data_IF_486767362951
#
_entry.id   IF_486767362951
#
_cell.length_a   1.000
_cell.length_b   1.000
_cell.length_c   1.000
_cell.angle_alpha   90.00
_cell.angle_beta   90.00
_cell.angle_gamma   90.00
#
_symmetry.space_group_name_H-M   'P 1'
#
loop_
_entity.id
_entity.type
_entity.pdbx_description
1 polymer ?
#
# COMPACT_ATOMS: atom_id res chain seq x y z
N UNK A 1 13.10 -20.24 -31.21
CA UNK A 1 13.14 -20.28 -30.01
C UNK A 1 12.90 -19.01 -29.43
N UNK A 2 13.81 -17.77 -29.91
CA UNK A 2 12.76 -16.66 -29.72
C UNK A 2 11.89 -16.39 -31.12
N UNK A 3 10.37 -15.38 -30.83
CA UNK A 3 9.67 -15.55 -31.69
C UNK A 3 9.49 -13.80 -32.18
N UNK A 4 9.57 -13.29 -31.05
CA UNK A 4 8.90 -11.84 -31.43
C UNK A 4 10.13 -10.90 -30.15
N UNK A 5 10.47 -9.60 -30.60
CA UNK A 5 11.38 -8.79 -29.67
C UNK A 5 10.56 -7.50 -30.24
N UNK A 6 11.01 -6.55 -29.22
CA UNK A 6 10.18 -5.12 -29.19
C UNK A 6 11.22 -4.58 -27.80
N UNK A 7 11.79 -3.21 -28.53
CA UNK A 7 12.53 -2.17 -27.90
C UNK A 7 11.91 -1.02 -27.62
N UNK A 8 11.28 -0.48 -25.96
CA UNK A 8 10.93 0.59 -26.22
C UNK A 8 11.88 1.49 -25.33
N UNK A 9 12.12 2.45 -25.79
CA UNK A 9 12.51 3.60 -24.88
C UNK A 9 11.40 5.04 -24.63
N UNK A 10 11.67 5.37 -23.40
CA UNK A 10 10.56 6.52 -23.35
C UNK A 10 11.56 7.69 -22.73
N UNK A 11 11.83 8.83 -23.15
CA UNK A 11 12.53 10.01 -22.12
C UNK A 11 10.93 11.01 -21.63
N UNK A 12 10.91 10.97 -20.74
CA UNK A 12 10.18 12.65 -19.78
C UNK A 12 11.16 13.58 -19.27
N UNK A 13 10.73 14.72 -19.70
CA UNK A 13 11.79 16.07 -19.13
C UNK A 13 11.24 16.38 -18.03
N UNK A 14 10.04 16.11 -17.33
CA UNK A 14 9.07 16.30 -16.53
C UNK A 14 8.62 18.18 -16.55
N UNK A 15 8.25 18.02 -17.79
CA UNK A 15 7.36 19.47 -18.07
C UNK A 15 6.41 19.63 -17.04
N UNK A 16 5.76 18.92 -16.57
CA UNK A 16 5.09 19.07 -15.63
C UNK A 16 4.65 17.94 -14.67
N UNK A 17 5.15 17.93 -13.50
CA UNK A 17 5.31 16.63 -12.44
C UNK A 17 4.36 16.67 -12.31
N UNK A 18 3.53 14.97 -12.11
CA UNK A 18 2.05 15.13 -11.83
C UNK A 18 2.25 13.63 -10.50
N UNK A 19 2.03 14.35 -9.69
CA UNK A 19 2.17 13.61 -8.27
C UNK A 19 1.10 12.47 -8.39
N UNK A 20 1.28 10.92 -7.90
CA UNK A 20 0.22 10.43 -7.63
C UNK A 20 -1.26 11.24 -6.60
N UNK A 21 -2.26 10.80 -7.40
CA UNK A 21 -3.80 10.93 -7.01
C UNK A 21 -4.21 10.29 -5.46
N UNK A 22 -3.37 9.28 -5.30
CA UNK A 22 -3.62 8.86 -3.67
C UNK A 22 -3.09 9.55 -2.56
N UNK A 23 -2.51 10.84 -2.72
CA UNK A 23 -2.39 11.80 -1.35
C UNK A 23 -3.60 12.44 -1.33
N UNK A 24 -4.55 11.84 -1.98
CA UNK A 24 -6.00 12.99 -1.40
C UNK A 24 -6.50 11.56 -0.14
N UNK A 25 -6.05 10.84 0.65
CA UNK A 25 -6.12 10.00 2.00
C UNK A 25 -4.92 10.06 2.91
N UNK A 26 -5.32 11.46 3.35
CA UNK A 26 -4.97 12.33 4.37
C UNK A 26 -5.62 12.02 5.49
N UNK A 27 -4.89 11.65 6.71
CA UNK A 27 -5.88 11.75 7.84
C UNK A 27 -6.73 13.14 7.59
N UNK A 28 -7.87 12.82 7.62
CA UNK A 28 -8.81 14.17 7.72
C UNK A 28 -10.42 13.39 6.99
N UNK A 29 -10.93 13.50 8.28
CA UNK A 29 -12.51 14.32 8.73
C UNK A 29 -12.51 14.43 10.13
N UNK A 30 -12.13 15.00 10.66
CA UNK A 30 -11.56 15.28 11.96
C UNK A 30 -12.33 14.49 12.86
N UNK A 31 -13.64 13.93 13.01
CA UNK A 31 -14.45 13.07 13.70
C UNK A 31 -15.22 12.06 13.26
N UNK A 32 -15.19 12.16 11.21
CA UNK A 32 -16.35 10.90 10.88
C UNK A 32 -16.21 10.76 9.77
N UNK A 33 -14.81 10.61 9.22
CA UNK A 33 -14.37 9.95 7.74
C UNK A 33 -14.65 8.51 7.85
N UNK A 34 -14.58 7.98 6.84
CA UNK A 34 -14.20 6.55 6.20
C UNK A 34 -12.49 6.40 6.14
N UNK A 35 -12.07 7.28 6.33
CA UNK A 35 -10.43 7.43 6.25
C UNK A 35 -10.52 7.94 7.23
N UNK A 36 -10.57 8.40 8.45
CA UNK A 36 -9.98 9.35 9.75
C UNK A 36 -9.25 8.53 10.10
N UNK A 37 -7.93 8.02 10.70
CA UNK A 37 -7.47 7.18 11.27
C UNK A 37 -8.12 7.07 12.43
N UNK A 38 -8.86 5.56 13.32
CA UNK A 38 -8.88 5.76 14.86
C UNK A 38 -7.71 4.92 15.26
N UNK A 39 -7.06 6.09 15.57
CA UNK A 39 -5.44 5.79 16.46
C UNK A 39 -5.52 6.43 18.25
N UNK A 40 -5.49 5.68 18.85
CA UNK A 40 -5.76 5.25 20.28
C UNK A 40 -4.09 5.80 20.45
N UNK A 41 -3.94 6.96 21.18
CA UNK A 41 -2.08 7.01 21.63
C UNK A 41 -2.62 6.75 22.87
N UNK A 42 -1.72 6.10 23.93
CA UNK A 42 -1.57 5.43 25.64
C UNK A 42 -1.04 7.09 25.84
N UNK A 43 -2.35 7.76 26.34
CA UNK A 43 -1.85 9.16 27.45
C UNK A 43 -0.09 8.71 28.20
N UNK A 44 0.22 7.74 28.62
CA UNK A 44 1.50 7.34 29.40
C UNK A 44 2.67 8.25 28.24
N UNK A 45 2.57 8.09 27.07
CA UNK A 45 3.42 8.42 26.32
C UNK A 45 3.92 9.77 25.84
N UNK A 46 2.77 10.49 26.00
CA UNK A 46 2.92 12.14 25.65
C UNK A 46 3.34 12.91 26.89
N UNK A 47 3.64 12.05 27.77
CA UNK A 47 4.56 13.00 29.05
C UNK A 47 3.43 13.96 29.90
N UNK A 48 3.91 15.14 30.88
CA UNK A 48 2.87 15.30 31.60
C UNK A 48 1.90 16.67 30.85
N UNK A 49 0.88 15.93 30.44
CA UNK A 49 -0.24 16.52 29.82
C UNK A 49 -0.64 17.54 30.40
N UNK A 50 -1.68 18.81 30.03
CA UNK A 50 -2.04 19.87 30.66
C UNK A 50 -3.53 19.37 31.53
N UNK A 51 -3.30 19.90 32.79
CA UNK A 51 -4.18 19.79 33.30
C UNK A 51 -5.67 19.41 33.24
N UNK A 52 -6.18 20.22 32.22
CA UNK A 52 -7.48 19.99 31.74
C UNK A 52 -7.44 18.91 30.50
N UNK A 53 -6.80 18.21 30.06
CA UNK A 53 -6.49 16.60 29.09
C UNK A 53 -6.31 15.94 29.98
N UNK A 54 -8.09 14.95 30.13
CA UNK A 54 -8.01 13.97 31.27
C UNK A 54 -6.84 12.83 30.35
N UNK A 55 -6.26 12.31 31.53
CA UNK A 55 -5.13 10.98 31.02
C UNK A 55 -6.58 9.61 30.33
N UNK A 56 -6.58 9.76 28.96
CA UNK A 56 -7.00 8.70 28.04
C UNK A 56 -6.59 8.89 26.46
N UNK A 57 -7.35 7.85 26.05
CA UNK A 57 -7.14 7.55 24.74
C UNK A 57 -6.99 9.31 23.95
N UNK A 58 -5.64 9.50 23.18
CA UNK A 58 -5.70 10.82 22.65
C UNK A 58 -6.05 10.20 21.07
N UNK A 59 -6.03 10.99 20.28
CA UNK A 59 -6.96 10.58 18.44
C UNK A 59 -5.87 11.25 17.54
N UNK A 60 -5.33 10.67 16.35
CA UNK A 60 -4.49 12.09 15.39
C UNK A 60 -5.64 12.75 14.73
N UNK A 61 -5.54 13.54 14.81
CA UNK A 61 -6.45 14.42 13.51
C UNK A 61 -5.33 14.66 12.10
N UNK A 62 -6.25 15.76 11.73
CA UNK A 62 -5.68 16.05 10.29
C UNK A 62 -4.40 16.39 10.62
N UNK A 63 -3.35 16.63 9.80
CA UNK A 63 -2.11 17.27 9.36
C UNK A 63 -2.13 18.90 9.27
N UNK A 64 -2.32 19.24 10.48
CA UNK A 64 -2.14 21.35 10.63
C UNK A 64 -1.24 21.93 9.40
N UNK A 65 0.14 21.21 9.15
CA UNK A 65 1.20 21.69 8.61
C UNK A 65 1.39 20.49 8.12
N UNK A 66 1.47 20.74 6.78
CA UNK A 66 2.08 19.80 5.15
C UNK A 66 3.09 20.32 4.17
N UNK A 67 4.12 20.27 4.60
CA UNK A 67 5.02 21.07 3.25
C UNK A 67 5.98 20.26 2.76
N UNK A 68 5.41 19.50 1.57
CA UNK A 68 6.38 19.43 0.45
C UNK A 68 6.53 19.90 -0.51
N UNK A 69 7.96 19.53 -1.05
CA UNK A 69 9.12 20.35 -1.92
C UNK A 69 8.55 19.34 -2.62
N UNK A 70 7.89 20.33 -3.65
CA UNK A 70 7.73 19.91 -5.39
C UNK A 70 8.75 20.15 -6.25
N UNK A 71 8.90 19.16 -7.05
CA UNK A 71 10.10 19.46 -8.27
C UNK A 71 9.27 20.62 -8.88
N UNK A 72 10.08 21.58 -9.42
CA UNK A 72 10.57 22.55 -10.65
C UNK A 72 9.80 22.03 -11.70
N UNK A 73 9.19 22.56 -12.30
CA UNK A 73 9.15 22.04 -14.48
C UNK A 73 10.30 21.86 -14.68
N UNK A 74 10.56 20.94 -15.48
CA UNK A 74 12.46 21.11 -16.50
C UNK A 74 13.50 20.89 -15.42
N UNK A 75 12.98 20.33 -14.22
CA UNK A 75 13.93 19.53 -13.16
C UNK A 75 14.75 18.40 -13.80
N UNK A 76 16.00 18.89 -14.10
CA UNK A 76 17.17 18.29 -14.85
C UNK A 76 17.65 16.94 -13.88
N UNK A 77 17.48 17.23 -12.38
CA UNK A 77 17.44 16.20 -11.75
C UNK A 77 16.77 15.35 -11.41
N UNK A 78 15.04 15.39 -12.45
CA UNK A 78 14.14 15.03 -12.32
C UNK A 78 13.64 14.02 -13.65
N UNK A 79 14.52 14.10 -14.68
CA UNK A 79 14.40 13.65 -15.65
C UNK A 79 13.97 12.22 -15.60
N UNK A 80 12.93 11.80 -16.51
CA UNK A 80 12.92 10.17 -15.93
C UNK A 80 13.13 9.43 -17.48
N UNK A 81 13.74 8.34 -17.63
CA UNK A 81 14.62 7.07 -18.35
C UNK A 81 13.55 6.36 -18.06
N UNK A 82 12.39 5.36 -19.14
CA UNK A 82 12.40 3.88 -19.59
C UNK A 82 12.36 3.24 -20.24
N UNK A 83 13.22 2.31 -19.64
CA UNK A 83 13.68 1.48 -21.07
C UNK A 83 12.67 -0.29 -20.89
N UNK A 84 12.11 -0.70 -21.84
CA UNK A 84 11.76 -1.97 -21.61
C UNK A 84 11.68 -3.16 -23.00
N UNK A 85 12.53 -3.86 -22.65
CA UNK A 85 12.90 -4.96 -23.70
C UNK A 85 11.60 -6.14 -23.44
N UNK A 86 11.28 -6.34 -24.06
CA UNK A 86 9.96 -7.54 -24.04
C UNK A 86 10.19 -8.42 -25.68
N UNK A 87 10.07 -9.84 -25.26
CA UNK A 87 10.17 -10.76 -26.36
C UNK A 87 9.41 -12.02 -26.05
N UNK A 88 8.80 -12.89 -26.97
CA UNK A 88 8.50 -14.51 -26.59
C UNK A 88 9.30 -15.72 -26.56
N UNK A 89 9.70 -16.64 -26.05
CA UNK A 89 10.57 -17.10 -25.81
C UNK A 89 9.72 -18.34 -25.25
N UNK A 90 9.81 -19.68 -25.97
CA UNK A 90 9.35 -20.84 -26.21
C UNK A 90 7.64 -20.57 -25.69
N UNK A 91 7.00 -19.78 -26.01
CA UNK A 91 5.40 -19.66 -25.87
C UNK A 91 5.26 -18.30 -24.47
N UNK A 92 6.51 -18.21 -24.07
CA UNK A 92 6.54 -17.52 -22.67
C UNK A 92 6.75 -15.91 -23.18
N UNK A 93 5.87 -14.93 -22.77
CA UNK A 93 6.26 -13.43 -22.69
C UNK A 93 6.77 -13.02 -21.61
N UNK A 94 7.95 -12.42 -21.90
CA UNK A 94 9.29 -12.06 -21.45
C UNK A 94 9.15 -10.60 -21.34
N UNK A 95 9.26 -9.99 -20.13
CA UNK A 95 9.86 -8.41 -20.54
C UNK A 95 11.37 -8.04 -19.20
N UNK A 96 12.00 -7.32 -19.87
CA UNK A 96 12.99 -6.67 -18.75
C UNK A 96 13.15 -5.21 -18.81
N UNK A 97 12.52 -4.76 -17.58
CA UNK A 97 12.46 -3.28 -17.82
C UNK A 97 13.39 -2.38 -16.86
N UNK A 98 14.00 -1.08 -17.21
CA UNK A 98 14.52 -0.43 -16.20
C UNK A 98 13.84 1.06 -15.99
N UNK A 99 13.66 1.77 -14.98
CA UNK A 99 13.59 3.13 -15.11
C UNK A 99 14.50 3.98 -14.15
N UNK A 100 14.53 5.17 -14.09
CA UNK A 100 15.62 5.90 -13.54
C UNK A 100 14.79 6.91 -13.88
N UNK A 101 13.85 7.98 -12.51
CA UNK A 101 13.23 8.96 -12.70
C UNK A 101 12.74 9.27 -11.38
N UNK A 102 12.07 10.32 -10.69
CA UNK A 102 11.08 10.45 -9.47
C UNK A 102 10.31 9.42 -9.20
N UNK A 103 9.71 9.26 -7.87
CA UNK A 103 9.38 8.99 -7.15
C UNK A 103 7.58 9.90 -7.57
N UNK A 104 6.75 9.30 -8.14
CA UNK A 104 5.13 10.13 -7.95
C UNK A 104 4.93 10.44 -6.22
N UNK A 105 5.16 8.92 -5.43
CA UNK A 105 5.57 8.69 -4.12
C UNK A 105 6.21 10.01 -3.29
N UNK A 106 5.84 11.15 -2.88
CA UNK A 106 6.85 11.41 -2.23
C UNK A 106 6.93 10.90 -0.72
N UNK A 107 8.20 11.33 -0.16
CA UNK A 107 9.03 10.51 1.19
C UNK A 107 8.58 11.99 2.60
N UNK A 108 7.71 11.65 3.45
CA UNK A 108 7.57 12.18 4.30
C UNK A 108 7.79 11.79 5.60
N UNK A 109 7.99 12.39 6.44
CA UNK A 109 8.44 12.70 7.84
C UNK A 109 8.08 14.13 8.73
N UNK A 110 8.19 13.71 10.07
CA UNK A 110 8.02 14.29 11.03
C UNK A 110 9.18 15.38 11.46
N UNK A 111 9.28 16.84 10.79
CA UNK A 111 10.38 17.71 11.09
C UNK A 111 11.13 17.58 12.24
N UNK A 112 10.55 17.81 13.33
CA UNK A 112 10.41 17.88 14.86
C UNK A 112 9.57 17.08 15.94
N UNK A 113 9.91 16.73 17.07
CA UNK A 113 9.20 16.68 18.40
C UNK A 113 8.36 17.82 18.99
N UNK A 114 7.59 18.29 17.53
CA UNK A 114 6.62 19.38 18.08
C UNK A 114 5.57 18.92 19.24
N UNK A 115 5.81 18.64 20.23
CA UNK A 115 4.42 18.95 21.36
C UNK A 115 3.36 20.03 20.09
N UNK A 116 2.73 19.64 20.74
CA UNK A 116 1.53 20.55 20.20
C UNK A 116 1.62 21.91 20.10
N UNK A 117 1.75 22.66 19.28
CA UNK A 117 2.30 23.94 19.31
C UNK A 117 0.80 24.73 20.09
N UNK A 118 0.93 24.71 21.37
CA UNK A 118 0.05 24.85 22.43
C UNK A 118 0.18 26.98 22.42
N UNK A 119 0.99 26.95 21.48
CA UNK A 119 0.67 28.86 20.88
C UNK A 119 -0.08 29.38 20.22
N UNK A 120 -0.82 28.22 19.12
CA UNK A 120 -1.72 28.71 17.94
C UNK A 120 -2.77 26.98 18.08
N UNK A 121 -3.54 26.93 19.03
CA UNK A 121 -4.29 25.86 18.46
C UNK A 121 -5.39 26.10 17.93
N UNK A 122 -5.04 24.89 16.73
CA UNK A 122 -6.18 24.66 15.71
C UNK A 122 -7.52 24.44 16.73
N UNK A 123 -8.63 25.44 16.20
CA UNK A 123 -9.61 25.81 16.87
C UNK A 123 -10.65 23.92 17.74
N UNK A 124 -10.20 23.18 17.61
CA UNK A 124 -10.70 22.37 18.27
C UNK A 124 -9.63 20.71 18.71
N UNK A 125 -8.82 21.19 19.57
CA UNK A 125 -8.08 20.38 19.98
C UNK A 125 -8.60 19.53 21.23
N UNK A 126 -9.87 18.96 20.84
CA UNK A 126 -10.75 17.93 21.42
C UNK A 126 -12.00 17.49 20.42
N UNK A 127 -11.72 15.91 20.24
CA UNK A 127 -13.30 15.71 19.68
C UNK A 127 -14.35 15.69 20.91
N UNK A 128 -15.55 15.59 19.96
CA UNK A 128 -16.70 16.03 20.93
C UNK A 128 -16.76 15.03 21.91
N UNK A 129 -16.48 13.77 21.91
CA UNK A 129 -16.12 13.32 23.25
C UNK A 129 -14.89 13.36 24.41
N UNK A 130 -14.32 14.75 24.05
CA UNK A 130 -13.66 15.30 24.85
C UNK A 130 -12.14 14.46 25.43
N UNK A 131 -11.66 14.34 23.98
CA UNK A 131 -10.61 13.27 23.67
C UNK A 131 -10.05 14.24 23.10
N UNK A 132 -8.22 14.39 23.97
CA UNK A 132 -7.11 14.95 23.12
C UNK A 132 -7.33 14.68 21.57
N UNK A 133 -7.05 15.50 20.38
CA UNK A 133 -6.78 15.22 19.22
C UNK A 133 -5.57 15.94 18.70
N UNK A 134 -4.66 15.37 18.35
CA UNK A 134 -3.43 15.63 18.08
C UNK A 134 -3.58 15.68 16.48
N UNK A 135 -3.06 16.78 16.05
CA UNK A 135 -2.62 17.74 14.45
C UNK A 135 -1.23 17.08 14.34
N UNK A 136 -0.35 16.18 13.80
CA UNK A 136 1.12 15.95 13.37
C UNK A 136 1.66 17.34 12.34
N UNK A 137 2.20 17.62 12.41
CA UNK A 137 3.03 18.62 11.00
C UNK A 137 3.71 17.72 10.14
N UNK A 138 3.56 17.87 9.04
CA UNK A 138 5.10 16.82 7.95
C UNK A 138 5.37 17.79 6.89
N UNK A 139 6.51 17.36 6.84
CA UNK A 139 7.71 17.57 5.73
C UNK A 139 7.48 16.71 4.61
N UNK A 140 7.75 16.89 3.48
CA UNK A 140 7.80 16.05 2.19
C UNK A 140 8.61 16.24 1.48
N UNK A 141 9.41 15.35 0.74
CA UNK A 141 9.63 15.86 -0.51
C UNK A 141 9.78 14.37 -1.78
N UNK A 142 9.46 14.42 -3.18
CA UNK A 142 9.90 13.43 -3.78
C UNK A 142 11.63 12.54 -4.45
N UNK A 143 11.35 11.78 -4.07
CA UNK A 143 12.70 11.30 -4.00
C UNK A 143 12.91 10.39 -5.67
N UNK A 144 14.11 10.21 -5.67
CA UNK A 144 14.39 9.54 -7.09
C UNK A 144 13.87 7.73 -6.69
N UNK A 145 13.10 7.25 -8.27
CA UNK A 145 12.89 5.86 -8.00
C UNK A 145 13.85 5.18 -9.41
N UNK A 146 14.52 4.49 -8.98
CA UNK A 146 15.43 3.73 -9.67
C UNK A 146 15.26 2.11 -9.51
N UNK A 147 14.96 1.74 -10.70
CA UNK A 147 14.71 0.25 -10.76
C UNK A 147 15.19 -0.68 -11.77
N UNK A 148 15.97 -1.81 -11.70
CA UNK A 148 15.41 -2.79 -12.84
C UNK A 148 14.35 -4.29 -12.37
N UNK A 149 13.83 -4.47 -13.44
CA UNK A 149 13.02 -5.74 -13.36
C UNK A 149 12.32 -6.82 -14.81
N UNK A 150 11.76 -7.62 -14.24
CA UNK A 150 10.73 -8.33 -15.72
C UNK A 150 9.68 -9.22 -15.12
N UNK A 151 9.24 -9.54 -15.92
CA UNK A 151 7.93 -10.00 -16.04
C UNK A 151 7.85 -11.29 -16.68
N UNK A 152 7.00 -12.54 -16.18
CA UNK A 152 7.37 -13.57 -17.22
C UNK A 152 6.07 -14.24 -16.82
N UNK A 153 5.45 -14.61 -18.21
CA UNK A 153 4.35 -15.10 -18.08
C UNK A 153 4.09 -16.34 -19.13
N UNK A 154 3.23 -17.36 -18.57
CA UNK A 154 3.52 -18.40 -19.42
C UNK A 154 2.21 -19.61 -18.94
N UNK A 155 1.84 -20.17 -20.11
CA UNK A 155 0.82 -21.58 -20.07
C UNK A 155 1.08 -22.06 -19.34
N UNK A 156 0.55 -23.33 -18.59
CA UNK A 156 1.26 -24.69 -18.34
C UNK A 156 0.05 -25.54 -18.89
N UNK A 157 0.66 -26.31 -20.29
CA UNK A 157 -0.11 -26.54 -20.74
C UNK A 157 -0.31 -28.56 -19.75
N UNK A 158 0.78 -28.65 -19.28
CA UNK A 158 0.90 -29.57 -18.41
C UNK A 158 -0.39 -30.04 -16.80
N UNK A 159 -0.89 -28.75 -16.60
CA UNK A 159 -2.23 -28.82 -15.50
C UNK A 159 -3.13 -28.13 -16.33
N UNK A 160 -3.64 -28.68 -17.40
CA UNK A 160 -4.59 -28.64 -18.09
C UNK A 160 -5.43 -30.03 -17.74
N UNK A 161 -6.75 -29.63 -16.95
CA UNK A 161 -7.67 -30.82 -16.25
C UNK A 161 -8.64 -30.23 -16.97
N UNK A 162 -9.32 -31.86 -17.67
CA UNK A 162 -10.70 -31.76 -18.25
C UNK A 162 -12.04 -31.82 -17.59
N UNK A 163 -11.70 -32.05 -16.13
CA UNK A 163 -12.71 -32.24 -15.22
C UNK A 163 -12.50 -30.81 -14.39
N UNK A 164 -11.64 -29.74 -14.65
CA UNK A 164 -11.96 -28.44 -14.24
C UNK A 164 -12.20 -27.14 -15.31
N UNK A 165 -12.49 -28.12 -16.47
CA UNK A 165 -13.08 -27.19 -17.85
C UNK A 165 -11.98 -27.20 -18.76
N UNK A 166 -10.81 -28.14 -18.83
CA UNK A 166 -9.78 -28.01 -19.58
C UNK A 166 -8.75 -26.89 -19.93
N UNK A 167 -9.23 -25.79 -19.34
CA UNK A 167 -8.43 -24.69 -19.37
C UNK A 167 -7.21 -24.81 -18.53
N UNK A 168 -5.39 -24.46 -19.05
CA UNK A 168 -4.91 -24.34 -18.54
C UNK A 168 -4.27 -23.29 -17.72
N UNK A 169 -3.92 -23.30 -16.67
CA UNK A 169 -3.41 -22.07 -15.60
C UNK A 169 -2.45 -21.45 -16.42
N UNK A 170 -2.80 -20.03 -16.21
CA UNK A 170 -1.63 -19.07 -16.63
C UNK A 170 -0.69 -18.74 -15.15
N UNK A 171 0.51 -18.60 -15.31
CA UNK A 171 1.73 -18.24 -14.57
C UNK A 171 1.68 -17.12 -15.06
N UNK A 172 1.92 -15.65 -13.85
CA UNK A 172 2.45 -14.58 -14.20
C UNK A 172 3.94 -14.66 -12.70
N UNK A 173 5.04 -14.28 -13.36
CA UNK A 173 5.72 -13.89 -12.47
C UNK A 173 6.31 -12.45 -12.96
N UNK A 174 6.76 -11.53 -11.71
CA UNK A 174 7.38 -10.20 -11.75
C UNK A 174 8.19 -10.26 -10.63
N UNK A 175 9.15 -9.32 -11.18
CA UNK A 175 10.36 -8.84 -9.89
C UNK A 175 10.90 -7.99 -10.20
N UNK A 176 11.18 -7.00 -9.48
CA UNK A 176 12.36 -6.43 -9.40
C UNK A 176 13.21 -5.53 -8.27
N UNK A 177 14.63 -4.82 -8.67
CA UNK A 177 15.23 -4.48 -7.65
C UNK A 177 15.22 -3.07 -7.96
N UNK A 178 14.89 -2.48 -6.54
CA UNK A 178 14.91 -1.55 -6.50
C UNK A 178 16.39 -0.35 -6.06
N UNK A 179 16.94 0.14 -6.27
CA UNK A 179 18.48 0.82 -6.22
C UNK A 179 18.21 2.26 -5.20
N UNK A 180 18.62 2.22 -4.02
CA UNK A 180 18.75 3.79 -3.33
C UNK A 180 17.70 4.42 -2.59
N UNK A 181 16.63 3.21 -2.57
CA UNK A 181 15.19 3.80 -2.11
C UNK A 181 15.22 4.76 -0.96
N UNK A 182 14.51 6.07 -0.81
CA UNK A 182 15.22 7.03 0.33
C UNK A 182 13.55 6.89 0.98
N UNK A 183 13.78 6.35 2.16
CA UNK A 183 12.67 5.67 3.57
C UNK A 183 13.07 7.37 4.32
N UNK A 184 11.93 7.65 5.02
CA UNK A 184 11.83 8.58 6.22
C UNK A 184 11.63 6.94 7.58
N UNK A 185 12.48 7.21 8.29
CA UNK A 185 12.56 6.66 9.69
C UNK A 185 11.76 6.97 10.70
N UNK A 186 11.07 6.80 11.35
CA UNK A 186 10.60 7.19 12.53
C UNK A 186 11.01 5.82 14.15
N UNK A 187 11.02 7.19 15.04
CA UNK A 187 11.17 6.70 16.43
C UNK A 187 10.48 7.76 17.34
N UNK A 188 9.82 6.95 18.26
CA UNK A 188 8.63 7.59 19.24
C UNK A 188 8.91 8.61 19.86
N UNK A 189 10.33 9.58 19.70
CA UNK A 189 11.01 10.51 20.44
C UNK A 189 11.87 11.50 19.53
N UNK A 190 12.18 11.34 18.12
CA UNK A 190 13.20 12.44 17.16
C UNK A 190 12.78 12.32 15.85
N UNK A 191 12.81 13.28 15.62
CA UNK A 191 13.03 14.08 14.13
C UNK A 191 12.86 12.57 12.82
N UNK A 192 12.39 12.70 12.24
CA UNK A 192 12.71 11.52 11.23
C UNK A 192 13.85 11.99 10.12
N UNK A 193 14.37 11.19 10.09
CA UNK A 193 15.48 10.76 9.26
C UNK A 193 15.37 10.15 7.80
N UNK A 194 15.75 10.74 6.81
CA UNK A 194 16.12 9.92 5.72
C UNK A 194 17.21 9.20 5.30
N UNK A 195 16.68 7.69 5.06
CA UNK A 195 17.86 6.29 4.85
C UNK A 195 17.54 6.11 3.34
N UNK A 196 18.66 5.65 3.07
CA UNK A 196 18.50 4.71 1.54
C UNK A 196 18.47 3.43 1.53
N UNK A 197 17.92 2.68 1.01
CA UNK A 197 17.54 1.01 0.97
C UNK A 197 17.63 0.67 -0.31
N UNK A 198 18.34 -0.45 -0.31
CA UNK A 198 18.04 -1.21 -1.67
C UNK A 198 16.81 -2.05 -1.61
N UNK A 199 16.09 -2.33 -2.65
CA UNK A 199 14.98 -3.00 -2.41
C UNK A 199 14.46 -4.50 -3.60
N UNK A 200 14.31 -5.16 -2.94
CA UNK A 200 13.64 -6.57 -3.79
C UNK A 200 12.37 -6.91 -3.76
N UNK A 201 11.30 -6.68 -5.11
CA UNK A 201 9.79 -6.72 -4.83
C UNK A 201 10.08 -8.24 -6.09
N UNK A 202 8.71 -8.93 -5.66
CA UNK A 202 8.60 -10.04 -6.60
C UNK A 202 7.18 -10.40 -6.28
N UNK A 203 6.25 -10.93 -7.33
CA UNK A 203 4.76 -11.17 -6.91
C UNK A 203 4.92 -12.48 -8.04
N UNK A 204 4.08 -13.74 -7.81
CA UNK A 204 3.53 -14.74 -8.29
C UNK A 204 2.09 -15.03 -8.07
N UNK A 205 1.41 -14.51 -9.68
CA UNK A 205 0.26 -15.07 -9.89
C UNK A 205 -0.29 -16.14 -10.33
N UNK A 206 -1.23 -16.80 -10.13
CA UNK A 206 -2.06 -17.98 -11.19
C UNK A 206 -2.83 -17.19 -11.62
N UNK A 207 -3.64 -17.41 -12.96
CA UNK A 207 -4.95 -17.63 -13.54
C UNK A 207 -5.51 -18.51 -13.47
N UNK A 208 -6.48 -19.25 -13.14
CA UNK A 208 -6.95 -20.82 -13.81
C UNK A 208 -8.21 -20.02 -14.02
N UNK A 209 -8.96 -20.32 -14.84
CA UNK A 209 -10.40 -20.78 -15.53
C UNK A 209 -10.91 -22.38 -15.03
N UNK A 210 -11.50 -22.75 -14.03
CA UNK A 210 -12.27 -23.90 -13.56
C UNK A 210 -13.65 -23.42 -13.60
N UNK A 211 -14.14 -24.89 -14.30
CA UNK A 211 -15.69 -25.16 -14.02
C UNK A 211 -16.08 -25.82 -12.92
N UNK A 212 -16.72 -25.34 -12.06
CA UNK A 212 -17.82 -25.73 -11.31
C UNK A 212 -19.07 -25.61 -11.37
N UNK A 213 -19.81 -26.56 -11.28
CA UNK A 213 -21.14 -26.86 -12.03
C UNK A 213 -22.15 -26.12 -11.11
N UNK A 214 -22.02 -26.46 -10.15
CA UNK A 214 -22.93 -26.39 -8.67
C UNK A 214 -23.20 -24.45 -8.53
N UNK A 215 -21.79 -23.75 -9.02
CA UNK A 215 -22.00 -22.69 -8.80
C UNK A 215 -22.41 -22.00 -9.69
N UNK A 216 -21.90 -22.52 -11.08
CA UNK A 216 -22.29 -22.01 -12.40
C UNK A 216 -22.12 -23.04 -13.49
N UNK A 217 -23.52 -23.65 -13.61
CA UNK A 217 -23.75 -25.11 -14.94
C UNK A 217 -23.06 -23.99 -16.05
N UNK A 218 -22.79 -22.76 -16.28
CA UNK A 218 -22.64 -22.72 -17.86
C UNK A 218 -21.30 -21.72 -18.43
N UNK A 219 -20.79 -21.11 -16.77
CA UNK A 219 -19.63 -20.19 -17.04
C UNK A 219 -18.70 -20.98 -16.28
N UNK A 220 -17.02 -20.87 -16.71
CA UNK A 220 -16.39 -20.66 -15.63
C UNK A 220 -15.87 -20.00 -14.78
N UNK A 221 -15.56 -20.18 -13.46
CA UNK A 221 -15.06 -19.19 -12.10
C UNK A 221 -13.89 -19.12 -12.66
N UNK A 222 -13.34 -18.20 -12.47
CA UNK A 222 -11.88 -17.36 -12.61
C UNK A 222 -11.34 -17.50 -11.10
N UNK A 223 -10.03 -18.11 -10.76
CA UNK A 223 -9.73 -18.05 -9.34
C UNK A 223 -7.78 -17.71 -9.95
N UNK A 224 -7.96 -16.43 -9.05
CA UNK A 224 -6.35 -15.85 -9.32
C UNK A 224 -6.12 -15.96 -8.50
N UNK A 225 -4.74 -16.48 -7.27
CA UNK A 225 -4.39 -16.14 -6.21
C UNK A 225 -2.97 -15.27 -6.68
N UNK A 226 -2.44 -15.04 -5.71
CA UNK A 226 -1.15 -14.27 -5.91
C UNK A 226 -0.40 -14.14 -4.53
N UNK A 227 1.23 -14.22 -4.82
CA UNK A 227 1.53 -14.34 -3.38
C UNK A 227 2.60 -13.08 -4.01
N UNK A 228 2.97 -11.91 -3.41
CA UNK A 228 3.65 -11.38 -3.26
C UNK A 228 5.05 -10.69 -1.80
N UNK A 229 6.10 -10.56 -2.56
CA UNK A 229 7.00 -10.51 -1.23
C UNK A 229 7.95 -8.70 -1.55
N UNK A 230 7.85 -8.02 -0.55
CA UNK A 230 8.59 -7.37 -0.19
C UNK A 230 10.04 -7.39 0.35
N UNK A 231 11.01 -7.07 0.70
CA UNK A 231 12.11 -7.43 0.96
C UNK A 231 13.53 -6.12 1.20
N UNK A 232 13.50 -5.20 1.94
CA UNK A 232 14.18 -4.43 1.77
C UNK A 232 15.70 -4.79 2.84
N UNK A 233 16.98 -4.58 1.63
CA UNK A 233 17.99 -5.19 1.98
C UNK A 233 18.75 -4.68 3.28
N UNK A 234 18.91 -3.18 3.45
CA UNK A 234 20.01 -2.50 4.56
C UNK A 234 18.75 -2.03 5.32
N UNK A 235 17.79 -2.48 5.42
CA UNK A 235 16.91 -2.07 6.58
C UNK A 235 17.69 -1.79 8.23
N UNK A 236 17.27 -0.90 8.36
CA UNK A 236 18.25 -0.32 9.83
C UNK A 236 18.16 -1.02 11.01
N UNK A 237 19.35 -1.75 11.25
CA UNK A 237 19.30 -2.84 12.25
C UNK A 237 18.25 -2.15 13.28
N UNK A 238 18.01 -3.34 14.31
CA UNK A 238 17.06 -2.88 15.45
C UNK A 238 17.84 -2.50 16.66
N UNK A 239 19.14 -2.40 16.51
CA UNK A 239 20.33 -2.50 17.40
C UNK A 239 21.43 -1.23 16.16
N UNK A 240 21.74 -0.13 17.39
CA UNK A 240 22.46 0.85 16.58
C UNK A 240 23.94 -0.09 16.77
N UNK A 241 25.13 0.33 16.21
CA UNK A 241 26.66 0.00 16.12
C UNK A 241 27.10 1.12 17.74
N UNK A 242 25.88 1.29 18.85
CA UNK A 242 26.39 2.11 19.53
C UNK A 242 27.26 0.82 20.58
N UNK A 243 28.56 1.07 20.08
CA UNK A 243 29.39 0.62 21.17
C UNK A 243 29.23 0.21 22.50
N UNK A 244 29.26 -0.80 23.55
CA UNK A 244 29.07 -0.95 24.37
C UNK A 244 30.03 0.17 25.29
N UNK A 245 29.88 1.51 25.36
CA UNK A 245 30.29 2.25 26.82
C UNK A 245 29.72 1.86 27.69
N UNK A 246 29.91 0.77 28.38
CA UNK A 246 29.94 0.49 29.91
C UNK A 246 29.39 -0.63 30.30
N UNK A 247 28.39 -1.56 29.50
CA UNK A 247 27.42 -3.03 30.20
C UNK A 247 25.99 -2.67 30.33
N UNK A 248 26.09 -1.29 30.06
CA UNK A 248 24.29 -1.09 30.15
C UNK A 248 23.87 -0.89 29.04
N UNK A 249 22.48 -1.94 28.23
CA UNK A 249 21.99 -1.45 27.06
C UNK A 249 21.06 -0.81 27.23
N UNK A 250 21.60 0.13 26.02
CA UNK A 250 21.12 1.37 25.98
C UNK A 250 19.56 0.75 25.27
N UNK A 251 18.52 1.65 26.05
CA UNK A 251 16.68 1.84 25.85
C UNK A 251 16.94 2.53 24.95
N UNK A 252 17.24 1.96 23.07
CA UNK A 252 17.18 3.03 22.14
C UNK A 252 16.36 2.91 21.39
N UNK A 253 15.56 3.55 21.11
CA UNK A 253 13.73 3.11 20.51
C UNK A 253 14.20 2.82 19.36
N UNK A 254 13.51 1.36 18.47
CA UNK A 254 13.84 0.56 17.59
C UNK A 254 13.44 1.38 16.56
N UNK A 255 14.29 1.91 15.72
CA UNK A 255 13.70 2.57 14.47
C UNK A 255 13.16 1.58 13.48
N UNK A 256 12.14 2.20 12.84
CA UNK A 256 11.28 2.03 11.66
C UNK A 256 11.52 2.56 10.45
N UNK A 257 10.89 2.31 9.82
CA UNK A 257 11.12 2.67 7.95
C UNK A 257 9.37 3.05 7.31
N UNK A 258 8.95 4.03 7.47
CA UNK A 258 7.95 4.42 6.79
C UNK A 258 7.53 4.50 5.34
N UNK A 259 6.26 4.51 4.98
CA UNK A 259 6.62 4.20 3.36
C UNK A 259 5.83 5.48 2.79
N UNK A 260 6.86 5.55 1.38
CA UNK A 260 5.96 6.92 0.94
C UNK A 260 4.73 7.27 1.04
N UNK A 261 4.58 8.62 1.12
CA UNK A 261 3.40 9.05 1.69
C UNK A 261 2.58 9.19 3.36
N UNK A 262 3.34 8.37 4.42
CA UNK A 262 3.50 8.36 5.65
C UNK A 262 2.16 7.61 6.06
N UNK A 263 2.00 6.14 4.96
CA UNK A 263 0.22 5.73 5.73
C UNK A 263 1.10 4.47 6.59
N UNK A 264 2.00 4.12 6.58
CA UNK A 264 2.82 2.82 7.68
C UNK A 264 4.09 2.66 7.39
N UNK A 265 3.92 2.32 8.97
CA UNK A 265 5.23 1.23 9.44
C UNK A 265 6.24 0.37 8.51
N UNK A 266 6.65 0.17 7.86
CA UNK A 266 7.78 -1.07 7.09
C UNK A 266 8.15 -1.97 7.48
N UNK A 267 7.83 -3.09 7.53
CA UNK A 267 8.93 -4.49 8.14
C UNK A 267 9.82 -4.53 6.61
N UNK A 268 11.02 -5.17 7.33
CA UNK A 268 11.99 -5.72 6.84
C UNK A 268 11.56 -6.17 5.85
N UNK A 269 10.84 -7.67 5.52
CA UNK A 269 10.32 -8.47 4.69
C UNK A 269 8.90 -8.11 4.71
N UNK A 270 7.95 -7.86 3.97
CA UNK A 270 6.15 -8.25 3.63
C UNK A 270 5.84 -8.99 3.45
N UNK A 271 4.88 -9.76 3.18
CA UNK A 271 4.44 -10.91 2.75
C UNK A 271 3.25 -10.77 2.67
N UNK A 272 2.33 -10.41 1.34
CA UNK A 272 1.24 -10.63 1.57
C UNK A 272 0.54 -11.73 -0.06
N UNK A 273 -0.55 -11.72 0.43
CA UNK A 273 -0.80 -12.99 -0.34
C UNK A 273 -2.75 -12.92 -1.00
N UNK A 274 -2.63 -12.66 -2.00
CA UNK A 274 -4.45 -12.44 -2.36
C UNK A 274 -4.82 -13.54 -2.98
N UNK A 275 -6.37 -13.85 -3.21
CA UNK A 275 -7.31 -14.61 -3.98
C UNK A 275 -8.71 -13.43 -4.66
N UNK A 276 -8.93 -13.51 -5.81
CA UNK A 276 -9.59 -13.12 -6.82
C UNK A 276 -9.80 -13.92 -7.12
N UNK A 277 -11.45 -13.88 -7.23
CA UNK A 277 -12.55 -15.32 -7.50
C UNK A 277 -13.66 -14.19 -8.42
N UNK A 278 -13.71 -15.00 -9.71
CA UNK A 278 -15.62 -14.33 -10.58
C UNK A 278 -15.98 -14.80 -11.21
N UNK A 279 -17.07 -14.85 -11.28
CA UNK A 279 -17.67 -15.79 -12.22
C UNK A 279 -18.76 -14.40 -13.08
N UNK A 280 -19.58 -15.37 -14.03
CA UNK A 280 -20.61 -14.43 -14.90
C UNK A 280 -21.95 -15.07 -14.96
N UNK A 281 -22.14 -14.48 -15.12
CA UNK A 281 -24.21 -15.00 -15.15
C UNK A 281 -24.92 -14.15 -16.40
N UNK A 282 -25.82 -14.64 -16.76
CA UNK A 282 -27.01 -13.82 -17.82
C UNK A 282 -26.18 -13.21 -18.54
N UNK A 283 -25.29 -14.06 -19.81
CA UNK A 283 -24.79 -13.27 -20.87
C UNK A 283 -23.89 -12.33 -20.28
N UNK A 284 -23.30 -12.22 -18.85
CA UNK A 284 -21.95 -11.44 -18.32
C UNK A 284 -23.40 -10.25 -17.66
N UNK A 285 -24.23 -10.19 -17.89
CA UNK A 285 -25.04 -9.08 -17.19
C UNK A 285 -24.52 -9.06 -15.63
N UNK A 286 -24.31 -10.00 -14.94
CA UNK A 286 -24.34 -9.87 -13.48
C UNK A 286 -22.69 -10.98 -13.35
N UNK A 287 -22.24 -10.20 -12.28
CA UNK A 287 -20.38 -10.60 -11.84
C UNK A 287 -20.43 -10.59 -11.07
N UNK A 288 -20.98 -11.69 -9.66
CA UNK A 288 -20.01 -11.66 -8.35
C UNK A 288 -18.83 -11.90 -8.47
N UNK A 289 -17.96 -11.02 -7.16
CA UNK A 289 -16.52 -11.56 -6.91
C UNK A 289 -16.13 -11.25 -5.67
N UNK A 290 -15.56 -12.28 -5.40
CA UNK A 290 -14.78 -12.39 -3.92
C UNK A 290 -13.36 -11.93 -4.09
N UNK A 291 -12.83 -10.74 -3.22
CA UNK A 291 -11.56 -10.41 -3.36
C UNK A 291 -11.17 -10.70 -1.87
N UNK A 292 -10.27 -11.24 -1.75
CA UNK A 292 -9.25 -11.41 -0.03
C UNK A 292 -8.31 -11.28 -0.16
N UNK A 293 -7.59 -10.58 0.80
CA UNK A 293 -6.17 -10.26 0.92
C UNK A 293 -5.81 -10.10 2.04
N UNK A 294 -4.40 -11.25 2.60
CA UNK A 294 -3.77 -11.40 3.91
C UNK A 294 -2.73 -10.64 3.45
N UNK A 295 -2.43 -9.83 4.61
CA UNK A 295 -0.89 -9.40 5.18
C UNK A 295 -0.38 -10.83 5.97
N UNK A 296 0.23 -11.40 5.67
CA UNK A 296 1.03 -12.51 6.48
C UNK A 296 1.90 -12.03 7.60
N UNK A 297 3.12 -11.24 7.48
CA UNK A 297 3.75 -10.76 8.48
C UNK A 297 2.51 -10.54 9.55
N UNK A 298 2.01 -9.22 9.94
CA UNK A 298 0.92 -8.57 10.54
C UNK A 298 -0.30 -9.17 10.70
N UNK A 299 -0.63 -10.68 10.15
CA UNK A 299 -2.06 -11.59 10.28
C UNK A 299 -3.17 -10.72 10.15
N UNK A 300 -3.10 -9.67 9.32
CA UNK A 300 -4.60 -8.99 8.78
C UNK A 300 -5.12 -9.35 7.72
N UNK A 301 -6.25 -9.09 7.51
CA UNK A 301 -7.29 -10.08 6.27
C UNK A 301 -8.19 -8.28 5.65
N UNK A 302 -7.87 -8.28 4.45
CA UNK A 302 -8.86 -7.50 3.74
C UNK A 302 -10.13 -8.61 2.88
N UNK A 303 -11.49 -8.87 3.29
CA UNK A 303 -12.02 -9.33 2.26
C UNK A 303 -13.05 -7.95 1.34
N UNK A 304 -13.38 -7.96 -0.09
CA UNK A 304 -14.40 -7.57 -0.59
C UNK A 304 -15.16 -8.04 -1.34
N UNK A 305 -16.49 -8.50 -1.29
CA UNK A 305 -17.11 -8.78 -1.86
C UNK A 305 -18.29 -7.40 -2.74
N UNK A 306 -18.44 -8.34 -3.89
CA UNK A 306 -19.07 -7.59 -4.45
C UNK A 306 -19.81 -8.07 -6.10
N UNK A 307 -21.11 -7.47 -6.20
CA UNK A 307 -22.13 -7.62 -7.48
C UNK A 307 -22.00 -6.58 -8.78
N UNK A 308 -21.46 -6.67 -9.67
CA UNK A 308 -21.97 -5.62 -10.70
C UNK A 308 -23.19 -6.21 -11.63
N UNK A 309 -23.61 -5.28 -12.09
CA UNK A 309 -25.01 -6.22 -12.16
C UNK A 309 -24.82 -4.75 -13.83
N UNK A 310 -24.90 -4.69 -15.06
CA UNK A 310 -25.05 -4.50 -16.12
C UNK A 310 -26.59 -4.61 -16.59
N UNK A 311 -27.56 -3.23 -16.06
CA UNK A 311 -28.64 -3.65 -16.64
C UNK A 311 -29.32 -3.48 -18.38
N UNK A 312 -28.18 -2.40 -18.77
CA UNK A 312 -27.87 -1.99 -20.00
C UNK A 312 -26.72 -1.49 -20.41
N UNK A 313 -26.78 -1.32 -21.68
CA UNK A 313 -25.16 -0.48 -22.08
C UNK A 313 -24.61 0.14 -22.07
N UNK A 314 -25.97 1.20 -21.12
CA UNK A 314 -25.44 2.64 -20.31
C UNK A 314 -25.42 2.44 -19.20
N UNK A 315 -26.34 1.38 -18.16
CA UNK A 315 -25.92 2.01 -16.71
C UNK A 315 -25.66 0.37 -16.07
N UNK A 316 -24.34 1.04 -15.47
CA UNK A 316 -23.88 -0.44 -14.59
C UNK A 316 -24.39 0.10 -12.82
N UNK A 317 -24.47 -0.84 -12.29
CA UNK A 317 -24.88 -1.09 -10.47
C UNK A 317 -23.74 -1.97 -10.35
N UNK A 318 -23.25 -1.21 -9.38
CA UNK A 318 -22.28 -1.86 -8.36
C UNK A 318 -22.82 -2.12 -6.73
N UNK A 319 -22.76 -3.20 -6.30
CA UNK A 319 -23.29 -3.45 -4.95
C UNK A 319 -21.77 -4.50 -3.99
N UNK A 320 -21.36 -3.51 -2.79
CA UNK A 320 -20.34 -4.45 -2.40
C UNK A 320 -20.50 -4.00 -1.27
N UNK A 321 -19.13 -5.02 -0.59
CA UNK A 321 -19.22 -5.04 1.55
C UNK A 321 -17.63 -4.75 1.19
N UNK A 322 -17.13 -3.94 1.90
CA UNK A 322 -15.67 -4.73 2.81
C UNK A 322 -15.49 -4.88 4.27
N UNK A 323 -15.00 -5.76 4.35
CA UNK A 323 -14.42 -5.99 5.73
C UNK A 323 -12.78 -5.93 6.15
N UNK A 324 -12.49 -5.35 7.17
CA UNK A 324 -11.00 -5.16 7.55
C UNK A 324 -11.10 -5.40 8.37
N UNK A 325 -9.90 -6.55 9.20
CA UNK A 325 -9.30 -6.28 10.26
C UNK A 325 -7.90 -7.55 10.63
N UNK A 326 -7.97 -8.00 11.71
CA UNK A 326 -6.31 -8.47 12.15
C UNK A 326 -6.43 -9.05 13.63
N UNK A 327 -5.69 -9.89 14.11
CA UNK A 327 -5.02 -10.76 15.30
C UNK A 327 -3.59 -9.31 15.26
N UNK A 328 -4.31 -8.64 16.76
CA UNK A 328 -3.15 -7.65 17.11
C UNK A 328 -2.00 -9.18 17.76
N UNK A 329 -1.17 -9.65 17.44
CA UNK A 329 -0.08 -10.52 17.42
C UNK A 329 0.95 -9.89 18.74
N UNK A 330 0.51 -9.74 19.61
CA UNK A 330 2.00 -9.53 20.55
C UNK A 330 2.49 -8.48 20.78
N UNK A 331 1.66 -7.23 21.24
CA UNK A 331 2.71 -6.40 21.45
C UNK A 331 1.80 -5.16 22.52
N UNK A 332 0.76 -5.82 23.78
CA UNK A 332 0.48 -4.85 24.60
C UNK A 332 0.23 -3.79 24.50
N UNK A 333 -1.23 -3.67 23.42
CA UNK A 333 -1.45 -2.19 22.94
C UNK A 333 -0.98 -1.30 22.03
N UNK A 334 0.52 -1.60 21.58
CA UNK A 334 1.23 -0.77 20.28
C UNK A 334 1.09 -1.16 18.71
N UNK A 335 0.06 -0.31 18.44
CA UNK A 335 0.03 -0.85 16.89
C UNK A 335 0.61 -1.30 16.02
N UNK A 336 0.21 -2.64 15.70
CA UNK A 336 1.14 -3.51 15.17
C UNK A 336 0.02 -5.02 14.10
N UNK A 337 -0.94 -4.09 13.97
CA UNK A 337 -1.97 -4.71 12.45
C UNK A 337 -2.09 -3.98 11.48
N UNK A 338 -1.94 -4.25 9.69
CA UNK A 338 -1.57 -3.42 8.89
C UNK A 338 -3.51 -2.72 8.37
N UNK A 339 -4.04 -2.99 8.76
CA UNK A 339 -5.64 -2.25 8.90
C UNK A 339 -6.02 -1.61 10.16
N UNK A 340 -5.30 -1.72 11.17
CA UNK A 340 -5.61 -0.69 12.27
C UNK A 340 -6.41 -0.02 12.06
N UNK A 341 -5.48 1.04 11.39
CA UNK A 341 -6.21 2.36 11.16
C UNK A 341 -7.75 2.02 10.86
N UNK A 342 -8.21 0.95 10.60
CA UNK A 342 -9.58 0.97 9.53
C UNK A 342 -10.51 -0.21 10.51
N UNK A 343 -9.69 -0.72 12.23
CA UNK A 343 -10.41 -1.38 12.43
C UNK A 343 -11.81 -0.64 13.39
N UNK A 344 -12.91 -1.73 12.67
CA UNK A 344 -14.36 -1.11 12.49
C UNK A 344 -14.73 -0.41 11.57
N UNK A 345 -13.86 -0.23 10.36
CA UNK A 345 -14.00 0.05 9.33
C UNK A 345 -15.32 -0.69 8.11
N UNK A 346 -15.71 -1.80 8.51
CA UNK A 346 -16.48 -2.30 8.19
C UNK A 346 -17.22 -1.56 7.40
N UNK A 347 -17.84 -1.09 5.73
CA UNK A 347 -18.53 -0.60 4.94
C UNK A 347 -19.07 -1.40 3.99
N UNK A 348 -20.50 -1.34 3.91
CA UNK A 348 -21.37 -0.80 2.43
C UNK A 348 -20.99 -0.13 1.45
N UNK A 349 -21.02 -0.53 0.29
CA UNK A 349 -21.27 0.60 -1.01
C UNK A 349 -22.15 0.52 -1.60
N UNK A 350 -22.97 1.50 -2.67
CA UNK A 350 -23.03 1.07 -3.61
C UNK A 350 -23.23 1.76 -4.76
N UNK A 351 -22.52 1.65 -5.84
CA UNK A 351 -22.08 2.64 -7.29
C UNK A 351 -22.98 2.35 -8.28
N UNK A 352 -23.13 3.69 -9.09
CA UNK A 352 -24.68 3.86 -10.13
C UNK A 352 -22.95 4.18 -10.83
N UNK A 353 -22.89 3.94 -11.77
CA UNK A 353 -22.05 4.18 -13.14
C UNK A 353 -23.23 4.53 -14.32
N UNK A 354 -22.85 5.29 -15.49
CA UNK A 354 -23.68 5.88 -16.22
C UNK A 354 -22.31 6.41 -17.58
N UNK A 355 -22.57 5.35 -19.12
CA UNK A 355 -21.72 5.71 -19.61
C UNK A 355 -22.42 6.32 -20.70
N UNK A 356 -22.10 7.52 -20.98
CA UNK A 356 -22.68 8.07 -22.51
C UNK A 356 -21.91 7.78 -23.62
N UNK A 357 -22.40 7.06 -24.50
CA UNK A 357 -22.45 6.79 -25.36
C UNK A 357 -23.69 6.30 -26.13
#
# INVERSE_FOLDING_TARGET
WLQDTALEFIFNPNVTFIPNQQYAIWPGNDVAGIWAPNARIDGSLLGPLPPFVQPGDAQIGSAYRMDIDRPSSFDEKGFEYGFRAKGVVKESIVTVNAFYGRDNAPTVWNPAPALPDVSNPPDSMLTPGGQLLLHPAFEGRYDLLRFVGGTFTRDIPSLKSSFLGGVAPVVRLEAFYVFDNTYATTTTTSSGQLVKTDEVRWSLGVDWKVKIPFINPSQGITISPQFYMRSILDYPSKYGDSAELGGIPPIQPKRYLVDHGNMAALDQNNYTTTIMMFTSYFNAKLTPSVFWMRDINRRADLFRLQVLYDYSNNWRYTLGAVFMGGKDAANNGIMNNSFEFFDNKDFLYFKLSYKWG
#
